data_IF_001391794166
#
_entry.id   IF_001391794166
#
_cell.length_a   1.000
_cell.length_b   1.000
_cell.length_c   1.000
_cell.angle_alpha   90.00
_cell.angle_beta   90.00
_cell.angle_gamma   90.00
#
_symmetry.space_group_name_H-M   'P 1'
#
loop_
_entity.id
_entity.type
_entity.pdbx_description
1 polymer ?
#
# COMPACT_ATOMS: atom_id res chain seq x y z
N UNK A 1 -2.43 -13.55 33.77
CA UNK A 1 -1.68 -13.61 32.82
C UNK A 1 -0.64 -14.09 31.99
N UNK A 2 -1.00 -15.07 31.53
CA UNK A 2 0.04 -16.53 30.93
C UNK A 2 1.01 -15.76 29.76
N UNK A 3 2.33 -16.44 29.77
CA UNK A 3 3.01 -16.07 28.69
C UNK A 3 2.10 -16.36 27.36
N UNK A 4 1.57 -17.31 27.26
CA UNK A 4 0.42 -18.01 25.93
C UNK A 4 -0.45 -16.87 25.99
N UNK A 5 -1.50 -16.29 26.21
CA UNK A 5 -2.20 -15.63 26.15
C UNK A 5 -1.64 -13.78 25.60
N UNK A 6 -0.71 -13.66 25.99
CA UNK A 6 -0.09 -12.50 25.59
C UNK A 6 0.96 -12.56 24.48
N UNK A 7 1.16 -14.16 24.19
CA UNK A 7 1.65 -13.95 22.50
C UNK A 7 0.60 -14.22 21.78
N UNK A 8 -0.23 -14.67 22.46
CA UNK A 8 -2.04 -14.94 21.30
C UNK A 8 -2.60 -13.66 21.08
N UNK A 9 -2.30 -12.81 21.86
CA UNK A 9 -3.09 -11.26 22.00
C UNK A 9 -1.60 -10.58 20.53
N UNK A 10 -0.62 -10.60 20.73
CA UNK A 10 0.50 -9.78 19.75
C UNK A 10 0.16 -10.53 18.41
N UNK A 11 -0.09 -11.71 18.16
CA UNK A 11 -0.40 -12.24 17.00
C UNK A 11 -1.65 -11.89 16.10
N UNK A 12 -2.69 -11.29 16.79
CA UNK A 12 -4.12 -10.76 16.11
C UNK A 12 -4.18 -9.41 16.34
N UNK A 13 -3.33 -8.56 17.15
CA UNK A 13 -3.04 -7.11 16.82
C UNK A 13 -2.43 -6.96 15.65
N UNK A 14 -1.28 -7.93 15.53
CA UNK A 14 -0.31 -7.71 14.31
C UNK A 14 -0.96 -8.20 12.85
N UNK A 15 -2.15 -8.82 12.98
CA UNK A 15 -3.31 -8.96 12.12
C UNK A 15 -4.08 -8.08 11.49
N UNK A 16 -4.53 -7.46 12.86
CA UNK A 16 -5.54 -6.17 12.78
C UNK A 16 -5.13 -5.27 11.82
N UNK A 17 -3.40 -5.03 12.47
CA UNK A 17 -2.76 -3.74 11.97
C UNK A 17 -2.40 -3.66 11.01
N UNK A 18 -2.19 -5.08 9.80
CA UNK A 18 -2.06 -5.42 8.83
C UNK A 18 -2.91 -5.11 8.06
N UNK A 19 -4.58 -5.33 8.04
CA UNK A 19 -5.64 -5.42 7.62
C UNK A 19 -6.03 -4.12 7.57
N UNK A 20 -5.65 -3.22 8.67
CA UNK A 20 -5.80 -1.77 8.53
C UNK A 20 -4.96 -0.38 7.85
N UNK A 21 -3.34 -1.17 7.53
CA UNK A 21 -2.34 -1.16 6.95
C UNK A 21 -3.01 -1.23 5.16
N UNK A 22 -3.41 -2.62 4.90
CA UNK A 22 -3.78 -2.67 3.80
C UNK A 22 -5.34 -1.88 2.82
N UNK A 23 -5.71 -1.39 3.87
CA UNK A 23 -7.58 -0.61 3.56
C UNK A 23 -6.40 0.87 3.32
N UNK A 24 -6.56 1.42 4.34
CA UNK A 24 -5.40 2.85 3.97
C UNK A 24 -4.33 2.61 2.85
N UNK A 25 -3.39 1.96 2.45
CA UNK A 25 -3.19 1.74 1.15
C UNK A 25 -3.83 2.02 0.07
N UNK A 26 -5.23 0.98 0.26
CA UNK A 26 -5.99 1.00 -1.04
C UNK A 26 -6.53 2.06 -1.31
N UNK A 27 -7.12 2.43 -0.34
CA UNK A 27 -7.83 3.82 -0.24
C UNK A 27 -6.64 5.32 -0.79
N UNK A 28 -5.69 5.09 -0.46
CA UNK A 28 -4.51 6.08 -1.34
C UNK A 28 -4.29 5.73 -2.63
N UNK A 29 -4.23 4.71 -2.96
CA UNK A 29 -4.34 4.47 -4.51
C UNK A 29 -5.69 4.56 -5.44
N UNK A 30 -6.81 4.32 -4.97
CA UNK A 30 -7.81 5.04 -5.20
C UNK A 30 -7.89 6.60 -5.68
N UNK A 31 -8.00 7.23 -4.65
CA UNK A 31 -6.84 8.82 -4.59
C UNK A 31 -6.47 9.05 -6.01
N UNK A 32 -5.24 8.33 -6.10
CA UNK A 32 -4.17 8.83 -7.16
C UNK A 32 -4.79 8.02 -8.37
N UNK A 33 -5.69 6.63 -8.24
CA UNK A 33 -5.81 6.65 -9.73
C UNK A 33 -7.04 7.27 -10.07
N UNK A 34 -7.72 7.99 -9.38
CA UNK A 34 -8.98 8.68 -9.67
C UNK A 34 -8.34 10.28 -9.96
N UNK A 35 -7.32 10.81 -9.19
CA UNK A 35 -6.83 11.95 -9.39
C UNK A 35 -6.14 12.23 -10.93
N UNK A 36 -5.30 11.27 -11.20
CA UNK A 36 -4.61 11.10 -12.65
C UNK A 36 -5.29 10.20 -13.75
N UNK A 37 -6.69 9.84 -13.50
CA UNK A 37 -7.71 8.83 -14.12
C UNK A 37 -6.35 7.78 -15.11
N UNK A 38 -5.27 7.12 -13.91
CA UNK A 38 -4.25 6.59 -14.22
C UNK A 38 -4.72 4.80 -13.55
N UNK A 39 -4.83 3.47 -13.70
CA UNK A 39 -4.41 3.09 -13.01
C UNK A 39 -3.34 2.52 -12.18
N UNK A 40 -3.08 2.24 -11.07
CA UNK A 40 -1.55 2.11 -10.26
C UNK A 40 -0.88 1.23 -11.50
N UNK A 41 -1.54 -0.02 -11.82
CA UNK A 41 -0.79 -0.58 -12.27
C UNK A 41 0.35 -0.06 -13.98
N UNK A 42 -0.42 0.97 -14.32
CA UNK A 42 0.25 1.52 -15.26
C UNK A 42 1.19 2.95 -15.11
N UNK A 43 1.46 3.22 -13.65
CA UNK A 43 1.86 4.32 -13.01
C UNK A 43 3.84 4.01 -13.91
N UNK A 44 4.13 2.85 -13.66
CA UNK A 44 5.23 2.72 -13.72
C UNK A 44 5.47 2.75 -15.16
N UNK A 45 4.76 2.87 -16.18
CA UNK A 45 5.09 2.95 -17.61
C UNK A 45 4.78 4.35 -17.66
N UNK A 46 3.76 4.79 -17.27
CA UNK A 46 3.65 6.28 -17.39
C UNK A 46 4.41 6.86 -17.08
N UNK A 47 5.34 6.91 -15.90
CA UNK A 47 6.87 7.25 -15.57
C UNK A 47 7.91 7.53 -16.48
N UNK A 48 7.96 6.14 -17.20
CA UNK A 48 9.14 5.42 -18.02
C UNK A 48 8.92 6.26 -19.65
N UNK A 49 7.34 6.83 -20.34
CA UNK A 49 7.26 7.55 -21.15
C UNK A 49 6.88 8.33 -21.10
N UNK A 50 6.85 8.96 -19.69
CA UNK A 50 7.45 10.93 -19.62
C UNK A 50 6.07 11.24 -19.84
N UNK A 51 4.55 10.66 -19.47
CA UNK A 51 3.41 11.25 -20.15
C UNK A 51 2.93 11.67 -18.10
N UNK A 52 3.79 10.69 -17.16
CA UNK A 52 3.67 11.09 -16.06
C UNK A 52 4.29 11.99 -15.01
N UNK A 53 5.10 13.01 -14.66
CA UNK A 53 6.05 13.89 -14.40
C UNK A 53 6.41 13.01 -12.76
N UNK A 54 7.62 12.97 -12.33
CA UNK A 54 7.92 12.77 -11.41
C UNK A 54 7.70 13.68 -10.48
N UNK A 55 7.21 13.96 -9.43
CA UNK A 55 6.66 14.64 -8.44
C UNK A 55 6.80 14.01 -7.09
N UNK A 56 6.33 14.66 -5.93
CA UNK A 56 6.24 14.33 -4.66
C UNK A 56 5.34 13.51 -4.69
N UNK A 57 4.16 13.68 -5.09
CA UNK A 57 3.25 13.05 -5.05
C UNK A 57 2.62 11.89 -5.58
N UNK A 58 3.79 11.81 -7.05
CA UNK A 58 3.80 10.52 -7.97
C UNK A 58 4.80 9.60 -6.80
N UNK A 59 5.95 10.38 -6.35
CA UNK A 59 6.97 8.80 -5.52
C UNK A 59 5.80 8.40 -4.10
N UNK A 60 5.21 8.83 -3.19
CA UNK A 60 4.16 8.42 -2.52
C UNK A 60 3.32 7.53 -2.98
N UNK A 61 2.19 8.29 -4.24
CA UNK A 61 1.90 6.64 -4.98
C UNK A 61 3.12 5.24 -5.45
N UNK A 62 3.45 5.53 -6.00
CA UNK A 62 4.75 4.47 -6.46
C UNK A 62 5.23 3.79 -5.32
N UNK A 63 5.03 4.51 -3.71
CA UNK A 63 5.70 3.92 -2.49
C UNK A 63 4.43 3.31 -2.01
N UNK A 64 3.62 3.51 -1.93
CA UNK A 64 2.34 2.72 -1.56
C UNK A 64 1.65 1.65 -2.56
N UNK A 65 2.41 1.90 -3.84
CA UNK A 65 1.76 0.59 -4.49
C UNK A 65 2.92 -0.13 -4.14
N UNK A 66 4.12 -0.03 -3.76
CA UNK A 66 5.31 -1.11 -3.65
C UNK A 66 5.02 -1.62 -2.44
N UNK A 67 4.58 -0.66 -1.42
CA UNK A 67 4.25 -1.31 0.02
C UNK A 67 3.45 -2.19 0.08
N UNK A 68 1.75 -1.83 -0.29
CA UNK A 68 1.05 -2.86 -0.88
C UNK A 68 1.22 -4.66 -1.53
N UNK A 69 1.94 -4.22 -2.58
CA UNK A 69 2.22 -5.53 -3.21
C UNK A 69 3.20 -6.05 -2.08
N UNK A 70 4.15 -5.92 -1.48
CA UNK A 70 5.38 -6.71 -0.12
C UNK A 70 4.34 -6.76 0.34
N UNK A 71 3.58 -6.41 0.97
CA UNK A 71 2.23 -7.13 2.09
C UNK A 71 1.77 -7.97 1.53
N UNK A 72 0.93 -8.24 -0.01
CA UNK A 72 0.74 -9.01 -0.37
C UNK A 72 1.36 -10.32 -1.34
N UNK A 73 2.76 -10.21 -1.18
CA UNK A 73 3.81 -11.28 -1.72
C UNK A 73 4.06 -11.93 -0.14
N UNK A 74 3.80 -11.49 0.88
CA UNK A 74 4.33 -12.41 2.11
C UNK A 74 3.21 -13.03 2.44
N UNK A 75 2.08 -13.35 1.99
CA UNK A 75 0.72 -14.25 2.38
C UNK A 75 0.83 -15.67 1.60
#
# INVERSE_FOLDING_TARGET
>A
MTVQDSVWTNRELLEQNRQRLMRELRETLRTYEARYELPSSAVQNALADGSLRDTAEVCEWVIALHTLQAIEREQ
#
